data_IF_178419727903
#
_entry.id   IF_178419727903
#
_cell.length_a   1.000
_cell.length_b   1.000
_cell.length_c   1.000
_cell.angle_alpha   90.00
_cell.angle_beta   90.00
_cell.angle_gamma   90.00
#
_symmetry.space_group_name_H-M   'P 1'
#
loop_
_entity.id
_entity.type
_entity.pdbx_description
1 polymer ?
#
# COMPACT_ATOMS: atom_id res chain seq x y z
N UNK A 1 1.57 14.80 -3.86
CA UNK A 1 2.64 16.02 -4.98
C UNK A 1 3.43 16.60 -4.07
N UNK A 2 2.92 17.59 -2.74
CA UNK A 2 3.88 18.77 -2.16
C UNK A 2 5.20 17.46 -1.64
N UNK A 3 4.71 16.87 -1.54
CA UNK A 3 6.39 15.72 -0.70
C UNK A 3 7.21 15.69 -1.83
N UNK A 4 6.80 15.47 -3.10
CA UNK A 4 8.04 15.63 -4.18
C UNK A 4 8.47 16.81 -4.58
N UNK A 5 7.53 18.24 -4.66
CA UNK A 5 8.16 19.33 -4.97
C UNK A 5 9.15 19.92 -3.81
N UNK A 6 8.83 19.55 -3.10
CA UNK A 6 9.79 20.23 -1.15
C UNK A 6 10.86 19.01 -1.84
N UNK A 7 11.22 18.09 -2.36
CA UNK A 7 12.31 17.23 -2.65
C UNK A 7 13.07 17.65 -3.86
N UNK A 8 12.29 19.21 -4.32
CA UNK A 8 12.79 19.44 -5.84
C UNK A 8 12.65 18.69 -6.91
N UNK A 9 11.71 17.61 -7.02
CA UNK A 9 11.19 16.88 -8.38
C UNK A 9 10.10 18.10 -9.29
N UNK A 10 10.02 18.06 -10.55
CA UNK A 10 9.10 18.30 -10.90
C UNK A 10 8.10 17.29 -11.55
N UNK A 11 7.18 17.60 -11.79
CA UNK A 11 5.81 16.73 -11.60
C UNK A 11 5.10 17.04 -11.78
N UNK A 12 4.33 15.25 -13.23
CA UNK A 12 3.42 15.26 -14.38
C UNK A 12 2.86 14.62 -14.50
N UNK A 13 1.18 14.79 -14.20
CA UNK A 13 0.33 13.65 -14.27
C UNK A 13 -0.21 12.68 -15.58
N UNK A 14 -0.07 11.46 -15.46
CA UNK A 14 -0.92 10.52 -17.28
C UNK A 14 -1.92 9.78 -16.60
N UNK A 15 -2.76 9.66 -17.02
CA UNK A 15 -3.95 8.45 -17.34
C UNK A 15 -3.64 7.49 -18.15
N UNK A 16 -3.72 6.15 -18.75
CA UNK A 16 -3.32 5.50 -19.59
C UNK A 16 -4.64 5.14 -19.70
N UNK A 17 -5.32 5.25 -20.95
CA UNK A 17 -6.56 5.12 -21.42
C UNK A 17 -6.98 3.73 -21.26
N UNK A 18 -6.02 2.45 -21.72
CA UNK A 18 -5.91 0.81 -21.83
C UNK A 18 -5.72 0.05 -20.29
N UNK A 19 -6.13 1.20 -19.06
CA UNK A 19 -5.84 1.02 -17.61
C UNK A 19 -6.64 2.45 -17.11
N UNK A 20 -7.96 2.51 -17.02
CA UNK A 20 -7.97 3.83 -17.03
C UNK A 20 -8.30 3.97 -15.45
N UNK A 21 -7.49 2.66 -14.26
CA UNK A 21 -7.65 2.73 -12.85
C UNK A 21 -5.99 2.91 -12.86
N UNK A 22 -5.36 3.19 -13.86
CA UNK A 22 -3.72 3.38 -13.27
C UNK A 22 -3.39 4.91 -13.79
N UNK A 23 -2.81 5.82 -12.56
CA UNK A 23 -2.57 6.87 -12.45
C UNK A 23 -1.01 6.89 -12.31
N UNK A 24 -0.24 7.56 -13.51
CA UNK A 24 1.17 7.61 -13.37
C UNK A 24 1.60 9.07 -13.15
N UNK A 25 2.36 8.84 -12.33
CA UNK A 25 3.11 10.34 -11.97
C UNK A 25 4.56 10.03 -12.21
N UNK A 26 4.74 11.08 -13.20
CA UNK A 26 6.19 11.72 -13.61
C UNK A 26 7.00 12.48 -12.63
N UNK A 27 8.03 12.02 -12.40
CA UNK A 27 9.01 13.04 -11.51
C UNK A 27 10.26 13.11 -12.06
N UNK A 28 10.81 14.67 -12.20
CA UNK A 28 12.23 14.86 -12.58
C UNK A 28 12.36 14.69 -13.95
N UNK A 29 11.08 15.17 -14.55
CA UNK A 29 11.33 15.19 -16.42
C UNK A 29 11.65 13.34 -16.69
N UNK A 30 10.73 12.89 -15.79
CA UNK A 30 10.55 11.19 -16.13
C UNK A 30 11.74 10.47 -15.54
N UNK A 31 12.72 11.07 -15.14
CA UNK A 31 13.73 10.40 -14.29
C UNK A 31 13.36 9.43 -12.90
N UNK A 32 12.27 9.74 -12.73
CA UNK A 32 11.20 8.53 -11.85
C UNK A 32 9.60 8.54 -12.00
N UNK A 33 9.70 7.83 -11.28
CA UNK A 33 8.26 7.54 -11.26
C UNK A 33 7.22 6.93 -10.36
N UNK A 34 5.84 7.59 -10.43
CA UNK A 34 4.77 6.38 -8.98
C UNK A 34 3.78 5.81 -9.37
N UNK A 35 3.54 4.68 -10.09
CA UNK A 35 2.28 3.86 -10.69
C UNK A 35 1.24 3.50 -9.39
N UNK A 36 0.38 4.37 -9.51
CA UNK A 36 -0.72 4.14 -8.79
C UNK A 36 -2.29 3.56 -9.18
N UNK A 37 -2.48 1.96 -9.12
CA UNK A 37 -3.56 1.36 -9.54
C UNK A 37 -4.34 1.03 -8.29
N UNK A 38 -5.31 0.79 -8.54
CA UNK A 38 -7.15 0.97 -7.93
C UNK A 38 -7.82 -0.13 -8.93
N UNK A 39 -7.96 -1.19 -8.59
CA UNK A 39 -8.32 -2.34 -9.61
C UNK A 39 -10.04 -2.27 -9.22
N UNK A 40 -10.52 -1.77 -8.85
CA UNK A 40 -12.01 -1.14 -8.41
C UNK A 40 -12.65 -2.57 -8.17
N UNK A 41 -12.35 -3.83 -7.56
CA UNK A 41 -12.84 -4.70 -7.27
C UNK A 41 -12.71 -5.07 -5.76
N UNK A 42 -11.24 -4.72 -5.14
CA UNK A 42 -10.84 -5.40 -4.31
C UNK A 42 -10.11 -4.08 -3.22
N UNK A 43 -10.31 -3.37 -3.45
CA UNK A 43 -9.62 -2.19 -2.21
C UNK A 43 -7.88 -2.26 -2.49
N UNK A 44 -7.84 -3.44 -3.53
CA UNK A 44 -5.95 -3.07 -3.65
C UNK A 44 -5.42 -1.53 -4.13
N UNK A 45 -4.68 -1.74 -2.81
CA UNK A 45 -3.98 0.28 -3.35
C UNK A 45 -2.80 -0.32 -3.62
N UNK A 46 -2.07 -0.18 -4.14
CA UNK A 46 -0.38 -0.18 -4.36
C UNK A 46 0.16 0.88 -5.24
N UNK A 47 1.58 1.10 -4.81
CA UNK A 47 2.13 1.76 -5.20
C UNK A 47 3.85 1.11 -5.74
N UNK A 48 3.73 1.50 -7.02
CA UNK A 48 5.26 0.64 -7.68
C UNK A 48 6.20 2.24 -7.93
N UNK A 49 7.03 1.85 -7.51
CA UNK A 49 8.34 3.35 -7.53
C UNK A 49 9.33 2.96 -8.48
N UNK A 50 9.66 3.81 -9.26
CA UNK A 50 10.80 3.46 -10.72
C UNK A 50 11.68 5.01 -10.37
N UNK A 51 13.08 4.17 -10.46
CA UNK A 51 14.26 5.58 -10.33
C UNK A 51 15.35 5.34 -10.54
N UNK A 52 16.43 6.03 -10.07
CA UNK A 52 17.61 5.58 -9.88
C UNK A 52 18.04 4.83 -8.49
N UNK A 53 19.23 4.13 -8.33
CA UNK A 53 19.72 4.16 -7.04
C UNK A 53 19.78 5.03 -6.25
N UNK A 54 20.53 6.37 -6.49
CA UNK A 54 20.45 7.38 -5.65
C UNK A 54 19.31 8.62 -5.19
N UNK A 55 17.90 8.00 -6.01
CA UNK A 55 16.86 8.40 -5.83
C UNK A 55 16.12 7.55 -4.61
N UNK A 56 16.75 6.46 -4.45
CA UNK A 56 15.65 5.29 -3.79
C UNK A 56 15.24 5.95 -2.86
N UNK A 57 15.85 6.26 -1.39
CA UNK A 57 15.73 7.19 -0.14
C UNK A 57 14.02 7.97 -0.44
N UNK A 58 14.08 8.94 -1.40
CA UNK A 58 13.61 10.15 -1.55
C UNK A 58 12.29 9.51 -1.71
N UNK A 59 11.88 8.22 -3.55
CA UNK A 59 11.40 8.07 -3.75
C UNK A 59 10.67 7.15 -2.71
N UNK A 60 11.43 6.14 -1.56
CA UNK A 60 10.69 5.07 -0.81
C UNK A 60 9.63 6.39 0.28
N UNK A 61 10.32 7.76 0.60
CA UNK A 61 9.20 8.47 1.27
C UNK A 61 8.53 8.82 0.77
N UNK A 62 8.71 9.28 -0.75
CA UNK A 62 7.23 9.94 -1.17
C UNK A 62 6.07 8.73 -1.71
N UNK A 63 6.88 7.72 -1.77
CA UNK A 63 5.44 6.74 -1.76
C UNK A 63 4.89 6.32 -0.65
N UNK A 64 5.51 5.75 0.68
CA UNK A 64 5.06 6.01 1.96
C UNK A 64 3.72 7.27 2.40
N UNK A 65 3.99 8.23 1.94
CA UNK A 65 3.14 9.61 2.12
C UNK A 65 2.25 9.19 1.07
N UNK A 66 2.70 8.71 -0.21
CA UNK A 66 1.37 8.73 -1.32
C UNK A 66 0.60 7.70 -0.92
N UNK A 67 0.80 6.65 -0.27
CA UNK A 67 -0.02 5.16 0.01
C UNK A 67 -0.67 5.62 1.06
N UNK A 68 -0.48 6.12 2.30
CA UNK A 68 -1.00 6.98 3.45
C UNK A 68 -2.37 7.63 3.01
N UNK A 69 -2.10 8.31 1.96
CA UNK A 69 -3.38 9.54 1.14
C UNK A 69 -3.94 8.78 0.28
N UNK A 70 -3.34 7.60 -0.24
CA UNK A 70 -4.59 6.59 -0.88
C UNK A 70 -4.99 5.89 -0.32
N UNK A 71 -4.91 5.02 1.11
CA UNK A 71 -5.62 4.47 1.94
C UNK A 71 -6.78 5.13 2.99
N UNK A 72 -6.76 6.62 3.17
CA UNK A 72 -7.44 7.43 3.66
C UNK A 72 -8.66 7.82 2.57
N UNK A 73 -8.63 8.13 1.74
CA UNK A 73 -9.42 8.46 0.82
C UNK A 73 -10.06 7.86 -0.34
N UNK A 74 -9.17 6.30 -0.32
CA UNK A 74 -9.42 5.07 -1.40
C UNK A 74 -10.22 3.83 -0.45
N UNK A 75 -10.02 3.52 0.85
CA UNK A 75 -10.24 2.40 0.98
C UNK A 75 -11.91 2.88 1.36
N UNK A 76 -13.13 1.63 0.64
CA UNK A 76 -14.29 1.14 1.07
C UNK A 76 -14.38 0.12 2.40
N UNK A 77 -14.62 0.82 3.47
CA UNK A 77 -14.75 0.55 4.84
C UNK A 77 -15.71 -0.18 4.50
N UNK A 78 -16.39 0.08 4.12
CA UNK A 78 -18.09 -0.24 4.05
C UNK A 78 -17.71 -2.20 2.76
N UNK A 79 -16.75 -2.78 2.59
CA UNK A 79 -16.68 -3.48 1.72
C UNK A 79 -16.03 -4.50 2.55
N UNK A 80 -16.54 -6.05 2.15
CA UNK A 80 -16.23 -6.99 2.77
C UNK A 80 -14.79 -7.53 3.39
N UNK A 81 -13.89 -7.21 2.06
CA UNK A 81 -12.38 -7.72 1.85
C UNK A 81 -11.71 -6.84 3.20
N UNK A 82 -12.51 -5.05 3.02
CA UNK A 82 -11.68 -4.12 3.98
C UNK A 82 -11.97 -4.52 5.54
N UNK A 83 -13.33 -5.27 6.11
CA UNK A 83 -13.45 -5.22 7.22
C UNK A 83 -12.59 -6.36 7.87
N UNK A 84 -12.72 -8.00 6.19
CA UNK A 84 -11.59 -8.74 7.24
C UNK A 84 -9.98 -8.30 7.52
N UNK A 85 -9.85 -7.05 5.72
CA UNK A 85 -8.31 -6.83 6.22
C UNK A 85 -8.22 -6.08 8.11
N UNK A 86 -8.99 -5.37 8.15
CA UNK A 86 -9.29 -5.01 9.72
C UNK A 86 -8.80 -5.88 10.83
N UNK A 87 -9.92 -6.97 10.94
CA UNK A 87 -10.05 -8.03 11.99
C UNK A 87 -8.97 -8.78 12.16
N UNK A 88 -7.96 -9.01 10.68
CA UNK A 88 -6.44 -9.41 10.70
C UNK A 88 -5.88 -8.67 11.06
N UNK A 89 -5.71 -7.73 10.64
CA UNK A 89 -4.42 -6.68 11.26
C UNK A 89 -4.64 -6.27 12.76
N UNK A 90 -5.91 -6.37 13.30
CA UNK A 90 -6.07 -6.14 14.37
C UNK A 90 -5.58 -7.38 15.48
N UNK A 91 -5.82 -8.25 14.95
CA UNK A 91 -5.16 -9.52 15.74
C UNK A 91 -3.97 -9.85 15.45
N UNK A 92 -2.92 -9.31 14.31
CA UNK A 92 -1.50 -9.19 13.87
C UNK A 92 -0.99 -8.23 15.13
N UNK A 93 -1.80 -6.62 15.35
CA UNK A 93 -1.05 -6.30 16.21
C UNK A 93 -1.46 -6.76 17.74
N UNK A 94 -1.87 -7.26 18.07
CA UNK A 94 -1.82 -8.16 19.58
C UNK A 94 -1.07 -8.89 19.83
N UNK A 95 -0.72 -9.58 18.47
CA UNK A 95 0.45 -10.75 18.57
C UNK A 95 0.85 -11.38 17.57
N UNK A 96 1.75 -11.71 16.94
CA UNK A 96 2.52 -12.38 16.27
C UNK A 96 1.79 -13.82 16.31
N UNK A 97 1.22 -13.66 14.57
CA UNK A 97 0.33 -14.89 14.12
C UNK A 97 1.02 -15.44 12.91
N UNK A 98 0.55 -16.68 12.51
CA UNK A 98 1.12 -17.57 11.11
C UNK A 98 -0.59 -17.35 10.63
N UNK A 99 -0.49 -17.75 9.01
CA UNK A 99 -1.87 -17.59 8.14
C UNK A 99 -2.47 -18.50 9.05
N UNK A 100 -2.11 -19.57 9.09
CA UNK A 100 -3.36 -20.54 10.14
C UNK A 100 -3.93 -20.19 11.03
N UNK A 101 -3.15 -19.48 11.96
CA UNK A 101 -3.63 -19.08 13.34
C UNK A 101 -5.05 -17.54 13.25
N UNK A 102 -4.78 -17.16 11.96
CA UNK A 102 -5.64 -15.86 11.87
C UNK A 102 -7.23 -16.15 11.50
N UNK A 103 -7.78 -16.00 12.73
CA UNK A 103 -9.30 -15.96 13.09
C UNK A 103 -10.42 -14.94 11.85
N UNK A 104 -10.22 -15.51 10.96
CA UNK A 104 -11.01 -14.96 9.39
C UNK A 104 -11.57 -16.31 8.63
N UNK A 105 -12.07 -16.15 7.75
CA UNK A 105 -13.04 -17.18 7.07
C UNK A 105 -11.53 -17.66 6.12
N UNK A 106 -11.99 -18.91 5.88
CA UNK A 106 -10.71 -19.65 5.25
C UNK A 106 -10.63 -19.86 3.91
N UNK A 107 -11.58 -19.50 3.17
CA UNK A 107 -11.68 -19.26 1.89
C UNK A 107 -11.19 -18.18 1.44
N UNK A 108 -10.40 -17.07 1.94
CA UNK A 108 -10.13 -15.74 2.19
C UNK A 108 -8.74 -15.23 2.74
N UNK A 109 -8.21 -16.45 3.71
CA UNK A 109 -6.94 -15.93 4.52
C UNK A 109 -5.29 -15.71 3.52
N UNK A 110 -5.23 -16.78 2.48
CA UNK A 110 -4.54 -16.97 1.77
C UNK A 110 -4.15 -15.53 0.94
N UNK A 111 -5.37 -15.08 0.43
CA UNK A 111 -5.65 -13.80 -0.65
C UNK A 111 -5.22 -12.47 0.53
N UNK A 112 -6.05 -12.89 1.57
CA UNK A 112 -5.91 -11.06 2.42
C UNK A 112 -4.28 -10.97 2.53
N UNK A 113 -3.81 -12.34 3.36
CA UNK A 113 -2.48 -12.28 3.85
C UNK A 113 -1.23 -11.77 2.30
N UNK A 114 -1.60 -12.28 1.18
CA UNK A 114 -0.93 -12.03 -0.11
C UNK A 114 -1.25 -10.02 -0.26
N UNK A 115 -2.23 -9.88 -0.03
CA UNK A 115 -2.66 -8.61 -0.07
C UNK A 115 -2.26 -7.43 0.89
N UNK A 116 -2.00 -7.98 1.83
CA UNK A 116 -1.50 -7.28 3.34
C UNK A 116 0.14 -7.15 3.21
N UNK A 117 0.70 -7.79 2.79
CA UNK A 117 2.38 -8.05 1.89
C UNK A 117 2.55 -7.02 1.40
N UNK A 118 1.67 -7.36 0.27
CA UNK A 118 1.74 -6.53 -1.17
C UNK A 118 1.46 -5.11 -1.17
N UNK A 119 0.49 -4.67 -0.13
CA UNK A 119 0.53 -3.01 0.34
C UNK A 119 1.53 -2.51 1.35
N UNK A 120 2.06 -3.48 2.08
CA UNK A 120 3.32 -3.38 2.97
C UNK A 120 2.68 -3.08 4.80
N UNK A 121 1.54 -3.86 4.90
CA UNK A 121 0.83 -3.67 6.08
C UNK A 121 1.56 -4.72 7.03
N UNK A 122 2.15 -5.81 6.70
CA UNK A 122 2.92 -6.59 7.01
C UNK A 122 4.13 -7.49 6.40
N UNK A 123 4.64 -7.87 7.46
CA UNK A 123 5.78 -8.65 6.96
C UNK A 123 5.94 -9.81 8.22
N UNK A 124 6.52 -10.92 7.34
CA UNK A 124 7.23 -12.27 7.84
C UNK A 124 7.97 -12.00 9.22
N UNK A 125 7.69 -12.60 9.92
CA UNK A 125 9.27 -12.92 10.87
C UNK A 125 9.65 -14.08 11.45
N UNK A 126 10.17 -14.46 12.33
CA UNK A 126 10.42 -15.90 12.55
C UNK A 126 9.21 -16.54 13.94
N UNK A 127 8.69 -15.26 14.42
CA UNK A 127 7.30 -15.35 15.04
C UNK A 127 6.21 -15.80 14.59
N UNK A 128 5.96 -15.02 13.20
CA UNK A 128 4.74 -15.46 12.56
C UNK A 128 4.91 -13.47 11.76
N UNK A 129 3.70 -13.30 11.76
CA UNK A 129 3.58 -11.82 10.72
C UNK A 129 3.31 -11.01 11.92
N UNK A 130 3.91 -9.97 11.90
CA UNK A 130 4.04 -8.40 12.39
C UNK A 130 3.74 -7.09 11.62
N UNK A 131 3.03 -6.45 12.34
CA UNK A 131 2.51 -5.19 11.80
C UNK A 131 4.13 -4.69 11.30
N UNK A 132 4.03 -4.11 9.81
CA UNK A 132 5.04 -2.81 9.56
C UNK A 132 5.06 -1.24 10.17
N UNK A 133 5.26 -0.51 10.09
CA UNK A 133 5.30 1.10 10.28
C UNK A 133 4.67 1.93 9.75
N UNK A 134 3.81 1.18 8.93
CA UNK A 134 2.88 1.56 7.52
C UNK A 134 1.47 0.74 8.44
N UNK A 135 2.29 -0.43 8.71
CA UNK A 135 0.72 -1.02 9.56
C UNK A 135 0.01 -0.45 10.08
N UNK A 136 0.85 -0.35 11.30
CA UNK A 136 1.03 0.28 12.50
C UNK A 136 0.24 2.18 12.42
N UNK A 137 0.42 2.61 11.47
CA UNK A 137 0.26 3.91 11.31
C UNK A 137 -1.38 3.74 10.58
N UNK A 138 -1.91 2.96 9.82
CA UNK A 138 -2.84 2.11 9.04
C UNK A 138 -4.42 1.80 10.00
N UNK A 139 -3.61 0.97 11.59
CA UNK A 139 -4.62 0.04 11.96
C UNK A 139 -5.06 2.01 13.20
N UNK A 140 -4.00 2.64 13.58
CA UNK A 140 -4.32 3.53 14.49
C UNK A 140 -4.76 4.95 14.28
N UNK A 141 -5.11 5.00 12.93
CA UNK A 141 -5.79 5.89 12.12
C UNK A 141 -6.89 6.21 11.72
#
# INVERSE_FOLDING_TARGET
>A
MRAAKKRNYQVATRVFPEDPDMLYISLSAGKAGIFVRNSGTENKISINLRGSKSDAANLKQIGQETIKILFDELKNYDHHFCKLEWDALSQIESQFLNEKDLEIEKSSKTRLVTEMQKQGLIEMSSKGFRLTVLGKWYVGN
#
